data_IF_863581963890
#
_entry.id   IF_863581963890
#
_cell.length_a   1.000
_cell.length_b   1.000
_cell.length_c   1.000
_cell.angle_alpha   90.00
_cell.angle_beta   90.00
_cell.angle_gamma   90.00
#
_symmetry.space_group_name_H-M   'P 1'
#
loop_
_entity.id
_entity.type
_entity.pdbx_description
1 polymer ?
#
# COMPACT_ATOMS: atom_id res chain seq x y z
N UNK A 1 19.82 43.48 -27.79
CA UNK A 1 18.59 43.19 -27.36
C UNK A 1 18.43 41.83 -27.72
N UNK A 2 19.10 41.12 -26.97
CA UNK A 2 18.92 39.37 -26.67
C UNK A 2 20.20 39.12 -25.49
N UNK A 3 20.41 38.29 -24.87
CA UNK A 3 19.13 37.21 -24.67
C UNK A 3 19.05 36.84 -23.19
N UNK A 4 17.63 37.15 -22.94
CA UNK A 4 17.47 37.06 -21.38
C UNK A 4 17.59 35.35 -21.44
N UNK A 5 18.56 34.99 -20.62
CA UNK A 5 18.94 33.73 -20.69
C UNK A 5 18.06 33.72 -19.05
N UNK A 6 16.97 33.00 -19.29
CA UNK A 6 15.90 32.28 -18.79
C UNK A 6 16.89 31.23 -17.48
N UNK A 7 17.24 31.15 -17.01
CA UNK A 7 18.04 30.18 -15.81
C UNK A 7 16.86 29.10 -15.80
N UNK A 8 16.89 28.42 -16.19
CA UNK A 8 16.13 27.40 -15.70
C UNK A 8 16.47 26.80 -14.09
N UNK A 9 15.13 26.98 -13.78
CA UNK A 9 15.57 26.48 -11.96
C UNK A 9 15.81 25.27 -12.46
N UNK A 10 17.17 25.14 -12.01
CA UNK A 10 17.42 24.00 -11.59
C UNK A 10 16.85 23.45 -10.64
N UNK A 11 15.33 22.38 -10.49
CA UNK A 11 14.36 21.47 -10.01
C UNK A 11 15.61 20.25 -9.50
N UNK A 12 16.42 20.40 -8.50
CA UNK A 12 16.93 19.27 -7.55
C UNK A 12 15.72 19.15 -7.25
N UNK A 13 15.00 18.11 -7.66
CA UNK A 13 14.22 16.96 -6.92
C UNK A 13 15.20 15.96 -6.17
N UNK A 14 15.46 16.82 -4.75
CA UNK A 14 16.61 16.21 -3.58
C UNK A 14 15.03 15.12 -3.25
N UNK A 15 15.37 13.71 -3.71
CA UNK A 15 14.43 12.65 -3.91
C UNK A 15 14.97 12.72 -2.00
N UNK A 16 14.06 13.68 -1.66
CA UNK A 16 14.11 13.39 0.22
C UNK A 16 13.94 11.92 0.74
N UNK A 17 14.74 11.16 0.63
CA UNK A 17 14.90 10.00 1.67
C UNK A 17 14.11 9.94 2.92
N UNK A 18 12.83 9.61 2.76
CA UNK A 18 11.55 9.25 3.69
C UNK A 18 12.00 8.06 4.56
N UNK A 19 12.45 8.89 5.83
CA UNK A 19 13.45 8.10 6.95
C UNK A 19 12.08 7.09 7.29
N UNK A 20 13.14 5.99 8.12
CA UNK A 20 12.17 5.27 8.62
C UNK A 20 11.24 5.10 9.67
N UNK A 21 10.96 6.43 10.03
CA UNK A 21 9.76 6.59 11.14
C UNK A 21 8.66 7.27 10.60
N UNK A 22 8.95 8.44 9.39
CA UNK A 22 7.76 8.97 8.89
C UNK A 22 7.31 7.28 8.11
N UNK A 23 7.93 6.64 7.31
CA UNK A 23 7.93 5.68 6.43
C UNK A 23 6.50 4.96 7.29
N UNK A 24 7.07 4.69 8.45
CA UNK A 24 6.07 3.78 9.51
C UNK A 24 5.23 4.35 10.19
N UNK A 25 5.09 5.67 10.42
CA UNK A 25 3.94 6.69 10.79
C UNK A 25 2.83 6.44 9.74
N UNK A 26 3.57 6.99 8.01
CA UNK A 26 2.25 6.58 7.24
C UNK A 26 1.95 5.46 6.74
N UNK A 27 2.62 4.36 7.43
CA UNK A 27 2.03 3.19 7.17
C UNK A 27 0.99 2.60 8.24
N UNK A 28 1.26 3.38 9.11
CA UNK A 28 0.30 3.00 10.75
C UNK A 28 -0.71 3.55 10.13
N UNK A 29 -0.45 5.14 9.85
CA UNK A 29 -2.23 5.84 8.89
C UNK A 29 -2.74 5.40 8.08
N UNK A 30 -1.92 5.01 7.19
CA UNK A 30 -2.98 3.37 6.16
C UNK A 30 -3.41 2.67 6.38
N UNK A 31 -2.92 1.82 7.37
CA UNK A 31 -3.90 0.71 7.80
C UNK A 31 -4.73 0.95 9.35
N UNK A 32 -4.43 1.49 9.89
CA UNK A 32 -6.02 1.83 10.88
C UNK A 32 -6.82 2.89 10.31
N UNK A 33 -8.21 2.55 9.96
CA UNK A 33 -8.82 3.00 9.67
C UNK A 33 -10.27 2.56 9.84
N UNK A 34 -11.61 2.58 9.66
CA UNK A 34 -12.85 2.09 9.89
C UNK A 34 -12.90 0.81 10.19
N UNK A 35 -12.64 -0.20 9.61
CA UNK A 35 -12.33 -1.42 9.96
C UNK A 35 -12.24 -2.12 10.99
N UNK A 36 -11.82 -1.53 11.89
CA UNK A 36 -11.35 -1.78 13.22
C UNK A 36 -12.89 -1.49 14.26
N UNK A 37 -13.64 -0.96 13.65
CA UNK A 37 -14.77 -0.74 14.30
C UNK A 37 -16.05 -1.35 13.33
N UNK A 38 -15.78 -1.28 11.70
CA UNK A 38 -16.83 -2.46 11.34
C UNK A 38 -16.99 -4.02 11.36
N UNK A 39 -15.53 -4.55 11.25
CA UNK A 39 -15.24 -6.00 11.34
C UNK A 39 -15.70 -6.73 12.43
N UNK A 40 -15.22 -5.57 13.77
CA UNK A 40 -15.37 -6.05 14.94
C UNK A 40 -16.87 -6.19 15.10
N UNK A 41 -17.67 -4.79 14.75
CA UNK A 41 -19.24 -5.04 14.68
C UNK A 41 -19.81 -5.64 14.33
N UNK A 42 -19.47 -6.33 13.34
CA UNK A 42 -19.77 -7.83 12.52
C UNK A 42 -19.74 -9.28 13.49
N UNK A 43 -18.50 -9.10 13.86
CA UNK A 43 -17.99 -10.59 14.62
C UNK A 43 -18.83 -10.38 15.97
N UNK A 44 -18.91 -9.20 16.49
CA UNK A 44 -19.72 -8.59 17.79
C UNK A 44 -21.59 -9.35 18.12
N UNK A 45 -21.92 -8.86 16.43
CA UNK A 45 -23.11 -9.60 16.26
C UNK A 45 -23.12 -11.08 15.97
N UNK A 46 -22.24 -11.89 15.33
CA UNK A 46 -22.21 -13.41 15.10
C UNK A 46 -21.69 -14.48 15.91
N UNK A 47 -20.37 -13.73 16.93
CA UNK A 47 -19.72 -14.29 17.77
C UNK A 47 -20.25 -14.08 19.16
N UNK A 48 -20.26 -12.88 19.25
CA UNK A 48 -20.71 -12.43 20.46
C UNK A 48 -20.06 -12.83 21.76
N UNK A 49 -19.02 -13.47 22.04
CA UNK A 49 -18.35 -13.93 22.73
C UNK A 49 -16.77 -12.99 22.61
N UNK A 50 -16.13 -12.00 23.74
CA UNK A 50 -15.05 -10.84 23.23
C UNK A 50 -13.97 -11.83 23.34
N UNK A 51 -13.65 -12.82 24.04
CA UNK A 51 -12.20 -13.91 24.13
C UNK A 51 -12.06 -14.09 22.31
N UNK A 52 -12.96 -14.98 21.71
CA UNK A 52 -13.02 -15.31 20.55
C UNK A 52 -12.78 -14.10 19.59
N UNK A 53 -13.28 -13.01 19.50
CA UNK A 53 -12.88 -12.25 18.62
C UNK A 53 -11.61 -11.50 18.68
N UNK A 54 -10.88 -11.57 20.17
CA UNK A 54 -9.66 -10.67 20.20
C UNK A 54 -8.76 -12.30 19.46
N UNK A 55 -9.05 -13.74 19.73
CA UNK A 55 -8.57 -14.52 19.18
C UNK A 55 -8.45 -14.42 17.70
N UNK A 56 -9.69 -14.36 17.26
CA UNK A 56 -9.69 -13.76 15.65
C UNK A 56 -8.70 -12.72 15.05
N UNK A 57 -8.84 -11.71 15.69
CA UNK A 57 -7.69 -10.37 15.87
C UNK A 57 -5.98 -10.91 15.38
N UNK A 58 -6.38 -11.60 16.59
CA UNK A 58 -4.43 -12.28 16.62
C UNK A 58 -4.47 -13.03 15.87
N UNK A 59 -5.02 -13.50 14.93
CA UNK A 59 -4.86 -14.82 14.10
C UNK A 59 -4.96 -13.98 12.89
N UNK A 60 -5.80 -12.94 12.73
CA UNK A 60 -5.21 -12.19 11.34
C UNK A 60 -4.46 -11.11 11.08
N UNK A 61 -4.17 -11.08 12.29
CA UNK A 61 -2.62 -10.12 12.58
C UNK A 61 -1.13 -10.99 11.98
N UNK A 62 -1.63 -12.61 12.64
CA UNK A 62 -0.26 -13.14 12.12
C UNK A 62 -0.32 -13.82 10.49
N UNK A 63 -1.54 -13.79 9.79
CA UNK A 63 -1.47 -13.55 8.49
C UNK A 63 -1.19 -12.82 7.70
N UNK A 64 -1.46 -11.56 8.48
CA UNK A 64 -0.91 -10.03 7.78
C UNK A 64 0.29 -9.85 7.90
N UNK A 65 1.23 -10.47 9.39
CA UNK A 65 2.31 -9.98 8.96
C UNK A 65 3.36 -11.38 8.38
N UNK A 66 2.84 -12.58 7.78
CA UNK A 66 3.15 -13.46 7.00
C UNK A 66 3.01 -12.55 5.41
N UNK A 67 1.91 -11.68 4.85
CA UNK A 67 1.56 -11.37 3.96
C UNK A 67 2.64 -9.80 4.20
N UNK A 68 2.82 -9.39 4.68
CA UNK A 68 4.09 -8.32 4.96
C UNK A 68 5.75 -8.20 4.82
N UNK A 69 5.68 -9.43 4.98
CA UNK A 69 7.48 -10.02 4.99
C UNK A 69 7.61 -9.87 3.27
N UNK A 70 6.49 -11.25 2.75
CA UNK A 70 6.49 -11.55 1.59
C UNK A 70 6.61 -10.17 0.52
N UNK A 71 5.52 -8.97 0.51
CA UNK A 71 5.51 -8.01 0.17
C UNK A 71 6.68 -7.22 0.26
N UNK A 72 7.45 -7.09 1.86
CA UNK A 72 8.54 -6.49 2.12
C UNK A 72 9.92 -7.09 1.13
N UNK A 73 9.76 -8.44 0.91
CA UNK A 73 10.96 -8.83 0.23
C UNK A 73 10.55 -8.64 -1.01
N UNK A 74 9.88 -8.55 -1.78
CA UNK A 74 9.23 -8.31 -3.01
C UNK A 74 9.92 -6.83 -3.44
N UNK A 75 8.84 -5.90 -2.22
CA UNK A 75 9.94 -4.74 -2.72
C UNK A 75 11.18 -3.98 -2.77
N UNK A 76 12.05 -4.90 -1.61
CA UNK A 76 13.09 -4.93 -1.99
C UNK A 76 13.79 -5.30 -3.46
N UNK A 77 13.04 -6.67 -3.83
CA UNK A 77 13.86 -7.18 -4.73
C UNK A 77 13.43 -6.26 -5.97
N UNK A 78 12.50 -5.67 -6.23
CA UNK A 78 12.14 -4.81 -7.76
C UNK A 78 11.56 -3.14 -6.96
N UNK A 79 12.55 -2.50 -6.58
CA UNK A 79 12.82 -1.55 -6.42
C UNK A 79 12.18 -0.07 -7.61
N UNK A 80 10.88 -0.29 -7.95
CA UNK A 80 10.39 0.26 -9.64
C UNK A 80 9.26 0.84 -8.72
N UNK A 81 9.07 2.64 -9.14
CA UNK A 81 7.76 2.86 -8.67
C UNK A 81 6.49 2.31 -9.87
N UNK A 82 5.73 1.35 -9.10
CA UNK A 82 4.64 0.76 -9.51
C UNK A 82 3.81 -0.43 -9.24
N UNK A 83 4.16 -0.34 -8.12
CA UNK A 83 3.76 -1.50 -7.04
C UNK A 83 3.11 -2.62 -7.52
N UNK A 84 1.94 -3.77 -6.90
CA UNK A 84 1.74 -4.62 -7.27
C UNK A 84 2.06 -4.77 -9.25
N UNK A 85 1.65 -3.78 -9.98
CA UNK A 85 2.04 -3.36 -11.13
C UNK A 85 2.88 -4.04 -11.58
N UNK A 86 4.17 -3.63 -11.04
CA UNK A 86 5.37 -4.00 -11.22
C UNK A 86 5.20 -5.83 -11.25
N UNK A 87 5.22 -6.08 -10.15
CA UNK A 87 5.14 -7.35 -9.36
C UNK A 87 4.14 -8.13 -10.49
N UNK A 88 2.93 -8.06 -11.13
CA UNK A 88 2.36 -8.70 -11.99
C UNK A 88 2.76 -8.78 -13.37
N UNK A 89 3.20 -7.61 -13.87
CA UNK A 89 4.10 -7.56 -15.08
C UNK A 89 5.35 -8.48 -15.38
N UNK A 90 6.41 -8.73 -14.10
CA UNK A 90 7.44 -9.37 -14.49
C UNK A 90 7.40 -10.83 -13.93
N UNK A 91 5.66 -11.26 -13.33
CA UNK A 91 6.05 -12.47 -13.26
C UNK A 91 5.04 -13.15 -14.48
N UNK A 92 3.80 -12.47 -15.20
CA UNK A 92 3.04 -12.93 -15.58
C UNK A 92 2.69 -12.13 -17.24
N UNK A 93 3.72 -11.02 -16.87
CA UNK A 93 3.69 -10.23 -18.26
C UNK A 93 2.69 -8.97 -18.62
N UNK A 94 2.74 -8.59 -19.52
CA UNK A 94 2.47 -7.02 -19.95
C UNK A 94 0.42 -6.79 -19.85
N UNK A 95 0.03 -8.05 -20.01
CA UNK A 95 -1.72 -8.51 -20.44
C UNK A 95 -2.21 -8.42 -19.14
N UNK A 96 -1.77 -9.15 -18.04
CA UNK A 96 -2.05 -9.68 -16.81
C UNK A 96 -1.86 -8.34 -16.24
N UNK A 97 -0.80 -7.61 -16.26
CA UNK A 97 -0.49 -6.35 -15.41
C UNK A 97 -1.75 -5.00 -15.86
N UNK A 98 -1.85 -5.49 -17.49
CA UNK A 98 -3.04 -4.14 -17.96
C UNK A 98 -3.99 -4.54 -17.56
N UNK A 99 -4.41 -5.87 -17.12
CA UNK A 99 -5.95 -5.81 -16.30
C UNK A 99 -6.16 -6.07 -14.77
N UNK A 100 -4.73 -6.31 -14.28
CA UNK A 100 -4.82 -5.35 -12.89
C UNK A 100 -5.24 -3.71 -12.53
N UNK A 101 -3.92 -3.09 -13.44
CA UNK A 101 -4.09 -1.44 -13.61
C UNK A 101 -6.02 -1.42 -13.91
N UNK A 102 -6.06 -2.13 -14.64
CA UNK A 102 -7.78 -1.74 -15.16
C UNK A 102 -9.14 -2.22 -13.82
N UNK A 103 -8.74 -3.05 -13.10
CA UNK A 103 -9.40 -3.51 -11.70
C UNK A 103 -9.48 -2.51 -11.02
N UNK A 104 -7.87 -2.21 -10.78
CA UNK A 104 -7.62 -1.25 -9.84
C UNK A 104 -8.17 -0.04 -10.60
N UNK A 105 -8.52 0.83 -11.42
CA UNK A 105 -9.29 1.80 -12.03
C UNK A 105 -10.62 1.36 -11.64
N UNK A 106 -11.56 0.42 -12.37
CA UNK A 106 -13.26 -0.03 -12.26
C UNK A 106 -13.86 0.18 -11.02
N UNK A 107 -12.83 -0.60 -10.17
CA UNK A 107 -13.23 -1.47 -8.86
C UNK A 107 -12.83 -0.67 -7.62
N UNK A 108 -11.54 0.04 -8.05
CA UNK A 108 -10.95 0.68 -6.81
C UNK A 108 -11.23 2.08 -6.79
N UNK A 109 -12.39 2.69 -6.77
CA UNK A 109 -12.99 3.87 -7.34
C UNK A 109 -12.19 4.78 -5.77
N UNK A 110 -11.41 5.44 -5.56
CA UNK A 110 -10.69 6.95 -4.94
C UNK A 110 -9.95 6.61 -4.01
N UNK A 111 -9.68 5.55 -3.46
CA UNK A 111 -8.26 5.10 -2.64
C UNK A 111 -7.24 5.30 -3.47
N UNK A 112 -6.34 6.32 -3.71
CA UNK A 112 -4.67 6.17 -4.03
C UNK A 112 -4.51 6.29 -2.58
N UNK A 113 -3.63 5.07 -2.41
CA UNK A 113 -2.41 4.51 -1.67
C UNK A 113 -1.35 6.07 -2.25
#
# INVERSE_FOLDING_TARGET
>A
MSDSSISEPSLKSTAQKIGWFTAACVLVGNIIGGGIFTTTGLMARDVGDPMLILLLWFVGALFALGGAMVYGELGAALPHAGGDYVYLREAYGPLVAFLSGWTSFTIGFGAAV
#
